data_IF_649193136822
#
_entry.id   IF_649193136822
#
_cell.length_a   1.000
_cell.length_b   1.000
_cell.length_c   1.000
_cell.angle_alpha   90.00
_cell.angle_beta   90.00
_cell.angle_gamma   90.00
#
_symmetry.space_group_name_H-M   'P 1'
#
loop_
_entity.id
_entity.type
_entity.pdbx_description
1 polymer ?
#
# COMPACT_ATOMS: atom_id res chain seq x y z
N UNK A 1 2.84 -11.34 13.62
CA UNK A 1 3.82 -11.66 11.69
C UNK A 1 4.77 -10.88 12.14
N UNK A 2 5.90 -11.70 11.97
CA UNK A 2 6.71 -11.52 11.74
C UNK A 2 7.34 -10.39 10.62
N UNK A 3 8.68 -9.74 10.80
CA UNK A 3 8.64 -9.17 9.58
C UNK A 3 9.59 -10.24 8.73
N UNK A 4 10.24 -11.06 8.95
CA UNK A 4 10.68 -11.92 8.11
C UNK A 4 9.54 -12.33 6.81
N UNK A 5 8.07 -12.47 7.69
CA UNK A 5 7.00 -13.24 6.80
C UNK A 5 6.51 -12.12 5.83
N UNK A 6 6.80 -10.92 6.06
CA UNK A 6 5.65 -9.85 5.73
C UNK A 6 7.01 -9.64 4.45
N UNK A 7 8.18 -9.68 4.48
CA UNK A 7 9.40 -9.94 3.08
C UNK A 7 9.03 -10.86 2.35
N UNK A 8 8.56 -12.20 3.01
CA UNK A 8 9.02 -13.04 2.24
C UNK A 8 7.18 -13.22 1.36
N UNK A 9 6.30 -12.65 1.84
CA UNK A 9 5.24 -12.77 0.96
C UNK A 9 4.87 -11.36 0.14
N UNK A 10 5.92 -10.07 0.47
CA UNK A 10 6.17 -9.47 -1.17
C UNK A 10 7.22 -10.34 -1.55
N UNK A 11 7.91 -10.77 -1.67
CA UNK A 11 9.27 -10.85 -2.71
C UNK A 11 8.38 -12.63 -3.63
N UNK A 12 7.50 -13.09 -2.79
CA UNK A 12 6.78 -14.11 -3.28
C UNK A 12 5.43 -13.22 -4.09
N UNK A 13 4.93 -12.40 -3.81
CA UNK A 13 4.02 -11.42 -4.21
C UNK A 13 4.62 -11.15 -6.27
N UNK A 14 5.85 -10.58 -5.62
CA UNK A 14 6.71 -9.33 -6.96
C UNK A 14 6.87 -10.79 -8.43
N UNK A 15 7.43 -12.29 -7.28
CA UNK A 15 7.60 -13.18 -8.67
C UNK A 15 6.76 -13.59 -9.01
N UNK A 16 5.52 -13.84 -8.54
CA UNK A 16 4.39 -14.16 -9.00
C UNK A 16 3.32 -13.14 -10.16
N UNK A 17 3.84 -11.89 -9.87
CA UNK A 17 3.77 -10.90 -10.51
C UNK A 17 4.52 -10.17 -11.76
N UNK A 18 5.33 -10.75 -11.79
CA UNK A 18 6.31 -10.88 -12.94
C UNK A 18 6.40 -11.18 -14.38
N UNK A 19 5.97 -10.44 -15.06
CA UNK A 19 5.58 -10.24 -16.53
C UNK A 19 6.88 -11.14 -17.29
N UNK A 20 6.36 -12.00 -18.75
CA UNK A 20 7.27 -12.89 -19.19
C UNK A 20 7.98 -11.87 -19.88
N UNK A 21 9.13 -11.19 -20.15
CA UNK A 21 9.67 -10.45 -20.85
C UNK A 21 10.08 -11.23 -22.45
N UNK A 22 9.28 -10.23 -22.98
CA UNK A 22 8.96 -10.38 -24.58
C UNK A 22 9.95 -9.59 -25.09
N UNK A 23 10.95 -10.38 -26.39
CA UNK A 23 11.51 -10.04 -26.99
C UNK A 23 11.44 -8.27 -27.56
N UNK A 24 12.52 -7.48 -28.20
CA UNK A 24 12.21 -6.39 -28.39
C UNK A 24 11.63 -6.07 -29.88
N UNK A 25 11.97 -7.64 -30.57
CA UNK A 25 11.36 -7.76 -31.99
C UNK A 25 10.03 -7.87 -31.90
N UNK A 26 9.34 -9.29 -30.90
CA UNK A 26 8.06 -9.52 -30.33
C UNK A 26 7.43 -8.71 -29.90
N UNK A 27 7.75 -7.36 -29.01
CA UNK A 27 7.15 -6.30 -29.03
C UNK A 27 7.03 -5.33 -29.98
N UNK A 28 8.05 -4.92 -30.93
CA UNK A 28 7.54 -4.45 -32.53
C UNK A 28 6.33 -4.83 -33.15
N UNK A 29 6.29 -6.10 -33.60
CA UNK A 29 5.41 -7.08 -34.12
C UNK A 29 4.38 -6.57 -33.65
N UNK A 30 3.61 -6.61 -32.25
CA UNK A 30 2.51 -6.74 -31.78
C UNK A 30 1.87 -4.93 -32.19
N UNK A 31 3.41 -3.97 -31.97
CA UNK A 31 2.62 -2.38 -32.54
C UNK A 31 2.20 -2.13 -33.75
N UNK A 32 2.86 -3.01 -34.39
CA UNK A 32 2.55 -2.71 -36.18
C UNK A 32 1.22 -3.13 -36.30
N UNK A 33 0.83 -4.29 -35.93
CA UNK A 33 -0.98 -4.58 -35.79
C UNK A 33 -2.24 -4.26 -34.84
N UNK A 34 -2.02 -3.41 -34.03
CA UNK A 34 -2.96 -3.13 -33.28
C UNK A 34 -2.85 -1.19 -33.91
N UNK A 35 -4.03 -1.04 -34.66
CA UNK A 35 -4.05 0.64 -34.70
C UNK A 35 -4.55 1.31 -33.23
N UNK A 36 -5.16 0.82 -32.23
CA UNK A 36 -5.79 1.05 -31.52
C UNK A 36 -4.60 1.85 -30.38
N UNK A 37 -3.65 2.85 -30.33
CA UNK A 37 -2.95 3.42 -29.24
C UNK A 37 -3.78 4.45 -28.42
N UNK A 38 -4.85 3.98 -27.71
CA UNK A 38 -5.51 4.72 -26.93
C UNK A 38 -5.64 3.83 -25.48
N UNK A 39 -4.72 4.23 -24.47
CA UNK A 39 -4.51 3.80 -23.00
C UNK A 39 -5.82 3.85 -22.49
N UNK A 40 -6.41 2.18 -22.60
CA UNK A 40 -7.54 1.89 -22.37
C UNK A 40 -7.33 1.40 -20.59
N UNK A 41 -8.17 2.40 -19.86
CA UNK A 41 -8.14 2.20 -18.64
C UNK A 41 -9.68 1.36 -18.12
N UNK A 42 -9.36 -0.07 -18.61
CA UNK A 42 -10.37 -0.63 -18.13
C UNK A 42 -11.31 -0.73 -16.78
N UNK A 43 -10.61 -0.11 -16.10
CA UNK A 43 -11.07 -0.41 -14.64
C UNK A 43 -11.44 1.41 -14.26
N UNK A 44 -12.53 2.01 -14.64
CA UNK A 44 -12.79 2.96 -13.69
C UNK A 44 -13.28 2.61 -12.48
N UNK A 45 -12.95 2.81 -11.31
CA UNK A 45 -13.03 2.18 -9.88
C UNK A 45 -14.73 3.19 -9.95
N UNK A 46 -15.95 2.03 -9.51
CA UNK A 46 -17.02 3.05 -9.34
C UNK A 46 -16.73 4.13 -8.22
N UNK A 47 -17.14 5.12 -8.41
CA UNK A 47 -17.08 6.03 -7.61
C UNK A 47 -17.70 5.42 -5.93
N UNK A 48 -18.34 5.14 -5.96
CA UNK A 48 -19.15 4.04 -4.85
C UNK A 48 -17.98 3.54 -4.21
N UNK A 49 -17.44 2.67 -4.80
CA UNK A 49 -16.06 1.84 -4.57
C UNK A 49 -15.27 2.74 -3.64
N UNK A 50 -14.76 3.42 -4.72
CA UNK A 50 -13.38 4.52 -4.16
C UNK A 50 -14.37 5.62 -3.11
N UNK A 51 -15.47 6.05 -2.65
CA UNK A 51 -16.07 6.95 -1.70
C UNK A 51 -15.84 6.03 -0.37
N UNK A 52 -16.53 4.14 -0.55
CA UNK A 52 -16.01 3.32 0.47
C UNK A 52 -14.69 3.11 0.94
N UNK A 53 -13.57 3.19 0.24
CA UNK A 53 -12.33 3.09 0.28
C UNK A 53 -11.77 4.34 0.90
N UNK A 54 -12.06 5.45 0.92
CA UNK A 54 -11.99 6.85 1.63
C UNK A 54 -12.03 6.89 2.78
N UNK A 55 -13.40 6.11 3.19
CA UNK A 55 -14.36 6.38 4.67
C UNK A 55 -12.93 5.24 5.66
N UNK A 56 -13.25 4.19 4.64
CA UNK A 56 -12.17 2.98 5.59
C UNK A 56 -10.87 3.61 5.78
N UNK A 57 -10.03 4.75 5.06
CA UNK A 57 -9.43 5.01 5.50
C UNK A 57 -8.82 5.98 6.41
N UNK A 58 -10.10 6.89 6.41
CA UNK A 58 -10.38 8.25 7.10
C UNK A 58 -10.74 7.63 8.72
N UNK A 59 -11.81 6.50 8.83
CA UNK A 59 -11.80 5.68 10.12
C UNK A 59 -10.35 5.16 10.54
N UNK A 60 -9.87 4.42 9.92
CA UNK A 60 -8.65 3.45 10.49
C UNK A 60 -7.88 4.88 10.78
N UNK A 61 -7.68 5.99 10.23
CA UNK A 61 -6.78 6.77 11.11
C UNK A 61 -7.07 7.58 12.06
N UNK A 62 -8.40 8.01 12.15
CA UNK A 62 -9.34 8.10 13.40
C UNK A 62 -8.50 7.33 14.69
N UNK A 63 -8.66 6.07 14.36
CA UNK A 63 -8.48 4.67 15.32
C UNK A 63 -7.10 4.76 15.86
N UNK A 64 -5.26 4.70 14.83
CA UNK A 64 -4.47 5.32 14.96
C UNK A 64 -4.25 6.03 15.51
N UNK A 65 -4.72 7.21 15.34
CA UNK A 65 -4.45 8.78 15.51
C UNK A 65 -4.64 8.80 17.27
N UNK A 66 -5.57 8.25 17.69
CA UNK A 66 -6.34 8.02 19.67
C UNK A 66 -5.39 7.26 19.56
N UNK A 67 -5.05 6.21 19.39
CA UNK A 67 -3.60 5.07 20.13
C UNK A 67 -2.55 5.48 20.04
N UNK A 68 -1.66 6.31 19.10
CA UNK A 68 -0.60 6.88 18.87
C UNK A 68 -0.68 7.77 20.24
N UNK A 69 -1.89 9.08 20.64
CA UNK A 69 -2.35 9.99 21.22
C UNK A 69 -1.78 9.23 22.80
N UNK A 70 -2.54 8.08 23.00
CA UNK A 70 -2.75 7.35 24.32
C UNK A 70 -1.00 6.86 24.58
N UNK A 71 -0.14 6.58 23.33
CA UNK A 71 0.93 5.78 23.66
C UNK A 71 1.85 7.00 23.77
N UNK A 72 1.81 7.83 22.93
CA UNK A 72 2.46 9.24 23.15
C UNK A 72 2.42 9.68 24.98
N UNK A 73 1.36 9.75 25.31
CA UNK A 73 1.06 10.45 26.64
C UNK A 73 1.76 9.01 27.50
N UNK A 74 1.39 8.29 27.60
CA UNK A 74 2.31 7.04 28.45
C UNK A 74 3.55 7.00 28.45
N UNK A 75 4.02 7.25 27.52
CA UNK A 75 5.52 7.37 27.35
C UNK A 75 6.16 8.81 28.21
N UNK A 76 5.10 9.85 27.94
CA UNK A 76 5.38 11.18 28.38
C UNK A 76 5.60 11.20 30.03
N UNK A 77 4.41 10.72 30.90
CA UNK A 77 4.13 10.37 31.82
C UNK A 77 5.51 9.11 32.54
N UNK A 78 6.04 8.55 31.96
CA UNK A 78 6.99 7.42 32.09
C UNK A 78 8.41 8.40 32.06
N UNK A 79 8.45 9.13 31.64
CA UNK A 79 9.66 10.15 31.47
C UNK A 79 9.93 11.07 32.79
N UNK A 80 8.61 11.81 33.04
CA UNK A 80 8.41 12.64 33.88
C UNK A 80 8.76 11.62 35.50
N UNK A 81 8.29 10.88 35.64
CA UNK A 81 8.38 9.61 36.78
C UNK A 81 9.52 9.17 36.78
N UNK A 82 10.38 8.85 35.89
CA UNK A 82 12.22 8.84 36.09
C UNK A 82 12.63 10.12 36.77
N UNK A 83 12.44 11.19 35.67
CA UNK A 83 13.13 12.48 35.82
C UNK A 83 12.75 12.40 37.46
N UNK A 84 11.48 12.74 37.75
CA UNK A 84 11.16 13.38 39.51
C UNK A 84 12.01 12.16 40.29
N UNK A 85 12.33 10.76 39.78
CA UNK A 85 12.71 9.79 40.61
C UNK A 85 14.09 9.95 40.73
N UNK A 86 15.02 10.39 40.20
CA UNK A 86 16.38 10.84 39.67
C UNK A 86 16.74 12.02 40.38
#
# INVERSE_FOLDING_TARGET
MSFSGSVSSMITSLKNNKRKRTSAFEKLERFQKEKNDKLFFKKTANEKQLKNIRLKIKRQQQVNFIKNILALIATFLTLLYIISLV
#
